data_IF_721186662641
#
_entry.id   IF_721186662641
#
_cell.length_a   1.000
_cell.length_b   1.000
_cell.length_c   1.000
_cell.angle_alpha   90.00
_cell.angle_beta   90.00
_cell.angle_gamma   90.00
#
_symmetry.space_group_name_H-M   'P 1'
#
loop_
_entity.id
_entity.type
_entity.pdbx_description
1 polymer ?
#
# COMPACT_ATOMS: atom_id res chain seq x y z
N UNK A 1 -4.13 64.73 -69.91
CA UNK A 1 -3.89 64.03 -70.91
C UNK A 1 -2.95 62.79 -70.09
N UNK A 2 -3.88 61.69 -70.81
CA UNK A 2 -3.21 60.39 -70.78
C UNK A 2 -2.88 60.26 -68.88
N UNK A 3 -3.18 58.76 -68.33
CA UNK A 3 -3.88 57.32 -69.27
C UNK A 3 -3.58 56.60 -68.28
N UNK A 4 -4.75 55.95 -67.92
CA UNK A 4 -5.04 54.73 -67.11
C UNK A 4 -3.72 53.24 -67.45
N UNK A 5 -3.20 52.96 -66.34
CA UNK A 5 -2.57 51.44 -66.30
C UNK A 5 -3.53 50.55 -64.96
N UNK A 6 -4.45 50.23 -65.34
CA UNK A 6 -4.73 49.11 -64.43
C UNK A 6 -3.63 47.86 -64.47
N UNK A 7 -3.53 47.57 -62.97
CA UNK A 7 -2.75 46.55 -62.24
C UNK A 7 -3.57 45.29 -61.93
N UNK A 8 -3.54 44.03 -62.23
CA UNK A 8 -4.39 42.80 -61.65
C UNK A 8 -3.66 42.72 -60.28
N UNK A 9 -4.26 42.94 -59.38
CA UNK A 9 -3.82 42.34 -57.89
C UNK A 9 -4.50 40.74 -58.32
N UNK A 10 -3.54 39.72 -57.97
CA UNK A 10 -3.83 38.38 -57.72
C UNK A 10 -4.21 38.58 -56.65
N UNK A 11 -5.44 37.64 -55.95
CA UNK A 11 -5.69 37.40 -54.93
C UNK A 11 -5.16 36.01 -54.62
N UNK A 12 -3.98 35.58 -54.11
CA UNK A 12 -3.57 34.43 -53.03
C UNK A 12 -4.55 34.08 -51.93
N UNK A 13 -5.10 32.87 -52.29
CA UNK A 13 -5.72 32.14 -51.33
C UNK A 13 -4.91 31.78 -49.87
N UNK A 14 -4.94 32.40 -49.16
CA UNK A 14 -4.04 31.81 -47.53
C UNK A 14 -5.45 30.48 -47.52
N UNK A 15 -4.96 29.27 -47.65
CA UNK A 15 -5.55 28.30 -46.75
C UNK A 15 -5.85 28.32 -45.63
N UNK A 16 -6.55 28.83 -44.95
CA UNK A 16 -7.10 28.45 -43.59
C UNK A 16 -7.50 27.21 -43.04
N UNK A 17 -5.83 26.60 -42.35
CA UNK A 17 -6.54 24.84 -41.82
C UNK A 17 -6.77 25.29 -40.46
N UNK A 18 -8.13 25.20 -40.42
CA UNK A 18 -8.70 25.35 -39.23
C UNK A 18 -8.31 23.89 -38.46
N UNK A 19 -7.65 24.25 -37.62
CA UNK A 19 -7.22 23.30 -36.12
C UNK A 19 -8.56 23.10 -35.44
N UNK A 20 -9.48 21.77 -36.20
CA UNK A 20 -10.23 21.52 -35.16
C UNK A 20 -9.73 20.96 -33.85
N UNK A 21 -9.92 22.33 -32.82
CA UNK A 21 -9.75 21.19 -31.69
C UNK A 21 -11.17 20.30 -31.40
N UNK A 22 -10.54 19.34 -31.18
CA UNK A 22 -11.97 18.09 -30.79
C UNK A 22 -12.64 19.12 -29.23
N UNK A 23 -13.46 19.67 -29.86
CA UNK A 23 -15.02 19.82 -28.41
C UNK A 23 -14.46 18.67 -27.36
N UNK A 24 -13.84 18.47 -26.23
CA UNK A 24 -14.40 17.39 -25.73
C UNK A 24 -15.57 17.78 -25.24
N UNK A 25 -16.42 16.69 -25.84
CA UNK A 25 -17.61 16.27 -25.28
C UNK A 25 -18.11 16.12 -23.99
N UNK A 26 -18.35 17.58 -23.16
CA UNK A 26 -18.52 17.10 -21.78
C UNK A 26 -19.44 16.14 -21.47
N UNK A 27 -19.34 15.08 -20.47
CA UNK A 27 -20.43 13.90 -20.48
C UNK A 27 -20.88 14.94 -19.27
N UNK A 28 -22.58 14.24 -19.89
CA UNK A 28 -23.60 14.92 -18.95
C UNK A 28 -23.81 13.72 -17.65
N UNK A 29 -24.14 14.11 -16.28
CA UNK A 29 -24.31 13.78 -15.26
C UNK A 29 -25.76 13.20 -15.69
N UNK A 30 -26.37 12.21 -14.89
CA UNK A 30 -27.64 11.06 -15.25
C UNK A 30 -28.00 10.61 -16.33
N UNK A 31 -26.74 9.86 -16.19
CA UNK A 31 -26.61 9.23 -17.82
C UNK A 31 -26.17 7.92 -17.48
N UNK A 32 -25.88 7.01 -18.46
CA UNK A 32 -25.05 5.89 -18.71
C UNK A 32 -23.65 6.20 -19.66
N UNK A 33 -22.78 5.82 -18.94
CA UNK A 33 -21.58 5.73 -19.44
C UNK A 33 -20.90 4.57 -20.11
N UNK A 34 -20.58 4.37 -21.08
CA UNK A 34 -19.49 3.38 -21.67
C UNK A 34 -18.04 4.03 -21.39
N UNK A 35 -17.35 3.25 -20.64
CA UNK A 35 -15.77 2.92 -19.98
C UNK A 35 -14.96 2.93 -21.25
N UNK A 36 -14.28 3.93 -21.88
CA UNK A 36 -13.29 3.89 -22.92
C UNK A 36 -11.94 3.56 -21.97
N UNK A 37 -10.88 3.25 -23.18
CA UNK A 37 -9.81 3.00 -22.93
C UNK A 37 -8.94 3.92 -22.44
N UNK A 38 -8.07 3.98 -21.06
CA UNK A 38 -7.75 4.96 -20.50
C UNK A 38 -8.30 5.38 -20.07
N UNK A 39 -9.95 5.44 -19.56
CA UNK A 39 -10.47 6.02 -18.42
C UNK A 39 -9.93 5.64 -17.00
N UNK A 40 -10.04 6.16 -16.34
CA UNK A 40 -10.16 5.99 -14.85
C UNK A 40 -12.08 6.54 -13.95
N UNK A 41 -12.10 6.15 -12.75
CA UNK A 41 -13.22 6.76 -12.28
C UNK A 41 -13.00 8.46 -11.98
N UNK A 42 -12.02 8.78 -11.72
CA UNK A 42 -11.48 10.39 -11.45
C UNK A 42 -11.87 10.94 -13.00
N UNK A 43 -11.32 10.18 -14.02
CA UNK A 43 -11.28 11.31 -14.71
C UNK A 43 -12.63 10.95 -15.74
N UNK A 44 -13.72 10.14 -15.41
CA UNK A 44 -15.31 10.44 -15.77
C UNK A 44 -15.76 11.40 -14.91
N UNK A 45 -15.46 11.38 -13.24
CA UNK A 45 -16.04 12.17 -12.41
C UNK A 45 -15.50 13.60 -12.56
N UNK A 46 -14.64 13.79 -13.51
CA UNK A 46 -14.08 15.32 -13.60
C UNK A 46 -15.04 15.94 -15.15
N UNK A 47 -15.24 14.55 -16.66
CA UNK A 47 -16.15 15.20 -17.18
C UNK A 47 -17.70 15.33 -17.16
N UNK A 48 -18.27 14.53 -15.99
CA UNK A 48 -19.19 14.47 -15.72
C UNK A 48 -20.10 15.97 -14.80
N UNK A 49 -19.10 15.78 -13.86
CA UNK A 49 -19.11 16.79 -12.38
C UNK A 49 -18.06 17.82 -12.69
N UNK A 50 -16.76 17.69 -13.36
CA UNK A 50 -16.23 19.25 -12.95
C UNK A 50 -15.53 18.71 -11.80
N UNK A 51 -15.33 17.55 -11.23
CA UNK A 51 -14.59 17.37 -9.76
C UNK A 51 -13.89 16.14 -10.09
N UNK A 52 -12.69 15.76 -9.15
CA UNK A 52 -12.27 14.48 -8.71
C UNK A 52 -12.42 13.25 -8.28
N UNK A 53 -14.01 13.70 -7.30
CA UNK A 53 -14.36 13.05 -6.41
C UNK A 53 -15.62 12.21 -7.15
N UNK A 54 -15.15 10.87 -7.68
CA UNK A 54 -15.58 9.89 -8.48
C UNK A 54 -16.29 9.17 -7.02
N UNK A 55 -16.58 9.03 -5.92
CA UNK A 55 -17.52 8.83 -4.81
C UNK A 55 -19.09 8.37 -5.32
N UNK A 56 -19.69 9.07 -6.01
CA UNK A 56 -20.91 8.84 -6.32
C UNK A 56 -20.51 7.67 -7.46
N UNK A 57 -19.96 7.98 -8.40
CA UNK A 57 -20.01 6.62 -9.80
C UNK A 57 -19.65 5.67 -8.67
N UNK A 58 -19.13 5.68 -8.04
CA UNK A 58 -18.58 4.21 -7.50
C UNK A 58 -20.00 4.23 -6.75
N UNK A 59 -20.12 4.56 -6.12
CA UNK A 59 -21.20 4.13 -5.31
C UNK A 59 -22.57 3.52 -5.77
N UNK A 60 -22.64 4.39 -7.28
CA UNK A 60 -23.99 4.31 -7.57
C UNK A 60 -23.81 2.77 -8.69
N UNK A 61 -22.63 2.15 -9.06
CA UNK A 61 -22.06 1.06 -9.32
C UNK A 61 -21.17 -0.30 -9.02
N UNK A 62 -21.60 -0.11 -7.45
CA UNK A 62 -21.13 -1.48 -6.31
C UNK A 62 -21.66 -2.31 -6.88
N UNK A 63 -22.73 -2.79 -7.65
CA UNK A 63 -23.17 -3.72 -8.06
C UNK A 63 -22.26 -4.40 -9.39
N UNK A 64 -21.36 -3.80 -9.82
CA UNK A 64 -21.19 -3.52 -10.90
C UNK A 64 -19.11 -3.46 -10.95
N UNK A 65 -19.00 -2.91 -9.51
CA UNK A 65 -17.58 -2.78 -9.93
C UNK A 65 -17.46 -3.36 -8.46
N UNK A 66 -16.46 -3.99 -7.87
CA UNK A 66 -15.92 -4.48 -6.81
C UNK A 66 -14.71 -3.40 -6.31
N UNK A 67 -13.89 -2.97 -7.68
CA UNK A 67 -12.50 -2.10 -6.98
C UNK A 67 -12.52 -0.66 -7.86
N UNK A 68 -13.13 0.52 -8.02
CA UNK A 68 -12.73 1.65 -8.42
C UNK A 68 -11.79 1.72 -9.65
N UNK A 69 -10.40 1.09 -9.14
CA UNK A 69 -9.04 0.79 -9.74
C UNK A 69 -8.66 0.03 -11.54
N UNK A 70 -10.26 -0.51 -10.65
CA UNK A 70 -10.15 -1.98 -12.24
C UNK A 70 -11.33 -1.66 -13.21
N UNK A 71 -10.98 -0.47 -13.85
CA UNK A 71 -12.42 -0.32 -14.81
C UNK A 71 -12.13 -1.05 -16.24
N UNK A 72 -12.64 -1.49 -16.93
CA UNK A 72 -12.85 -2.38 -17.99
C UNK A 72 -13.11 -1.35 -19.21
N UNK A 73 -12.58 -1.30 -20.45
CA UNK A 73 -13.09 -0.59 -21.38
C UNK A 73 -14.52 -1.29 -22.11
N UNK A 74 -15.17 -0.40 -22.22
CA UNK A 74 -16.89 -1.24 -22.69
C UNK A 74 -18.10 -1.12 -21.50
N UNK A 75 -17.31 -1.26 -20.04
CA UNK A 75 -18.77 -1.10 -19.05
C UNK A 75 -19.21 -0.10 -19.38
N UNK A 76 -20.24 -0.63 -18.83
CA UNK A 76 -21.90 0.57 -18.85
C UNK A 76 -22.16 1.17 -17.21
N UNK A 77 -21.39 2.46 -16.64
CA UNK A 77 -21.50 3.10 -15.59
C UNK A 77 -23.04 3.81 -15.78
N UNK A 78 -23.78 3.60 -14.41
CA UNK A 78 -24.62 4.94 -14.34
C UNK A 78 -23.91 5.85 -13.68
N UNK A 79 -24.00 7.13 -14.40
CA UNK A 79 -23.48 8.70 -13.56
C UNK A 79 -24.63 9.01 -12.95
N UNK A 80 -24.54 9.16 -11.54
CA UNK A 80 -25.83 9.78 -11.21
C UNK A 80 -26.58 11.30 -11.22
N UNK A 81 -27.33 11.70 -11.12
CA UNK A 81 -27.72 12.83 -11.81
C UNK A 81 -26.93 14.15 -10.68
N UNK A 82 -27.27 15.33 -10.37
CA UNK A 82 -26.59 16.43 -9.24
C UNK A 82 -27.62 16.17 -7.95
N UNK A 83 -29.27 15.78 -7.93
CA UNK A 83 -29.66 14.93 -7.21
C UNK A 83 -29.71 13.71 -6.33
N UNK A 84 -28.45 12.68 -7.02
CA UNK A 84 -28.03 11.29 -6.22
C UNK A 84 -29.06 10.79 -6.77
N UNK A 85 -30.01 11.02 -7.63
CA UNK A 85 -30.85 9.99 -8.58
C UNK A 85 -29.94 9.26 -9.64
N UNK A 86 -30.70 7.98 -9.56
CA UNK A 86 -29.89 7.43 -11.31
C UNK A 86 -30.48 7.72 -12.63
N UNK A 87 -29.82 7.32 -13.94
CA UNK A 87 -30.44 7.76 -14.98
C UNK A 87 -32.12 6.98 -15.15
N UNK A 88 -32.07 5.95 -14.26
CA UNK A 88 -33.48 5.42 -14.30
C UNK A 88 -34.65 5.67 -13.61
N UNK A 89 -33.97 6.53 -12.43
CA UNK A 89 -35.14 7.14 -11.74
C UNK A 89 -34.90 6.90 -10.23
N UNK A 90 -33.83 5.91 -10.16
CA UNK A 90 -33.54 5.04 -8.61
C UNK A 90 -32.38 6.07 -8.31
N UNK A 91 -32.46 6.25 -6.71
CA UNK A 91 -31.51 6.87 -5.91
C UNK A 91 -30.70 6.12 -5.46
N UNK A 92 -29.66 6.67 -5.62
CA UNK A 92 -28.89 5.78 -5.02
C UNK A 92 -28.25 5.36 -3.82
N UNK A 93 -28.91 5.90 -3.16
CA UNK A 93 -29.28 5.84 -1.25
C UNK A 93 -30.27 4.90 -1.50
N UNK A 94 -31.17 4.71 -2.02
CA UNK A 94 -32.32 3.78 -2.47
C UNK A 94 -31.82 2.28 -2.55
N UNK A 95 -30.62 2.51 -3.62
CA UNK A 95 -29.89 1.03 -3.78
C UNK A 95 -29.06 0.66 -2.66
N UNK A 96 -28.14 1.90 -1.77
CA UNK A 96 -27.69 1.38 -0.25
C UNK A 96 -28.26 0.93 0.30
N UNK A 97 -29.46 1.62 0.56
CA UNK A 97 -30.31 1.11 1.75
C UNK A 97 -31.05 -0.08 1.52
N UNK A 98 -31.39 -0.52 0.37
CA UNK A 98 -31.85 -1.92 -0.17
C UNK A 98 -30.62 -2.60 0.11
N UNK A 99 -29.16 -2.72 -0.19
CA UNK A 99 -28.31 -3.26 -0.13
C UNK A 99 -27.81 -3.65 1.54
N UNK A 100 -28.27 -2.54 2.27
CA UNK A 100 -28.09 -2.57 3.70
C UNK A 100 -29.06 -3.62 4.30
N UNK A 101 -30.68 -3.39 4.09
CA UNK A 101 -31.54 -3.88 3.97
C UNK A 101 -31.24 -5.39 3.49
N UNK A 102 -30.88 -6.13 2.68
CA UNK A 102 -30.72 -7.02 2.36
C UNK A 102 -29.96 -8.28 3.06
N UNK A 103 -28.47 -7.29 3.50
CA UNK A 103 -27.30 -7.56 4.17
C UNK A 103 -27.92 -8.09 5.81
N UNK A 104 -28.90 -6.97 6.36
CA UNK A 104 -29.70 -7.03 7.71
C UNK A 104 -30.33 -8.11 7.66
N UNK A 105 -30.95 -8.54 6.74
CA UNK A 105 -31.79 -9.57 6.40
C UNK A 105 -30.68 -10.87 6.47
N UNK A 106 -29.97 -10.85 5.43
CA UNK A 106 -28.85 -11.88 5.70
C UNK A 106 -27.94 -12.34 6.89
N UNK A 107 -28.51 -11.37 7.78
CA UNK A 107 -27.86 -11.63 8.87
C UNK A 107 -28.77 -12.53 10.49
N UNK A 108 -30.10 -12.59 9.81
CA UNK A 108 -30.28 -13.48 10.70
C UNK A 108 -30.98 -15.13 9.91
N UNK A 109 -29.10 -15.56 9.72
CA UNK A 109 -28.73 -16.55 9.87
C UNK A 109 -27.96 -16.88 11.27
N UNK A 110 -28.65 -17.99 12.39
CA UNK A 110 -28.14 -18.04 13.35
C UNK A 110 -26.85 -18.96 13.09
N UNK A 111 -25.93 -19.03 12.11
CA UNK A 111 -24.53 -19.62 11.21
C UNK A 111 -23.81 -19.28 12.13
N UNK A 112 -23.05 -19.74 13.23
CA UNK A 112 -21.86 -19.27 14.22
C UNK A 112 -20.83 -18.98 13.05
N UNK A 113 -20.42 -17.98 13.31
CA UNK A 113 -19.44 -17.35 12.86
C UNK A 113 -18.06 -17.18 13.01
N UNK A 114 -17.10 -18.09 13.57
CA UNK A 114 -15.73 -18.34 14.09
C UNK A 114 -15.22 -16.86 14.10
N UNK A 115 -14.37 -16.77 15.46
CA UNK A 115 -13.60 -15.60 15.60
C UNK A 115 -12.81 -15.30 14.91
N UNK A 116 -12.29 -14.50 14.29
CA UNK A 116 -11.08 -13.80 13.71
C UNK A 116 -9.57 -14.05 14.03
N UNK A 117 -8.89 -15.11 13.89
CA UNK A 117 -7.96 -14.89 14.57
C UNK A 117 -6.51 -13.89 13.72
N UNK A 118 -6.04 -13.35 14.42
CA UNK A 118 -5.00 -12.33 13.77
C UNK A 118 -3.46 -12.72 14.62
N UNK A 119 -2.54 -12.80 13.64
CA UNK A 119 -1.00 -13.41 14.17
C UNK A 119 -0.70 -12.33 13.81
N UNK A 120 0.64 -11.95 14.96
CA UNK A 120 1.79 -10.87 14.36
C UNK A 120 3.04 -11.38 15.14
N UNK A 121 4.21 -10.69 15.16
CA UNK A 121 5.28 -11.17 16.13
C UNK A 121 5.61 -9.58 17.18
N UNK A 122 6.47 -10.04 17.80
CA UNK A 122 6.98 -9.35 18.75
C UNK A 122 8.76 -8.79 18.35
N UNK A 123 8.81 -8.35 19.06
CA UNK A 123 10.63 -7.52 18.92
C UNK A 123 10.52 -6.59 17.13
N UNK A 124 9.61 -5.59 17.07
CA UNK A 124 9.19 -4.96 16.20
C UNK A 124 8.66 -4.03 16.37
N UNK A 125 9.32 -3.10 17.54
CA UNK A 125 8.44 -1.69 17.95
C UNK A 125 9.30 -0.68 16.66
N UNK A 126 8.09 0.37 16.66
CA UNK A 126 6.91 0.40 17.46
C UNK A 126 5.44 0.14 16.34
N UNK A 127 5.88 -0.65 15.69
CA UNK A 127 4.68 -1.14 14.50
C UNK A 127 4.27 -2.62 15.10
N UNK A 128 4.73 -3.43 15.93
CA UNK A 128 4.25 -4.37 16.25
C UNK A 128 4.92 -5.22 17.74
N UNK A 129 4.76 -5.22 18.89
CA UNK A 129 5.46 -5.41 20.01
C UNK A 129 4.25 -5.75 21.71
N UNK A 130 4.58 -7.19 22.47
CA UNK A 130 3.82 -7.23 23.58
C UNK A 130 3.84 -6.21 24.28
N UNK A 131 5.02 -5.44 24.34
CA UNK A 131 5.49 -4.29 25.62
C UNK A 131 4.69 -2.97 25.17
N UNK A 132 4.25 -2.74 24.02
CA UNK A 132 3.82 -1.72 23.53
C UNK A 132 2.06 -1.58 24.22
N UNK A 133 1.50 -0.30 24.03
CA UNK A 133 0.03 -0.02 24.30
C UNK A 133 -0.24 -0.49 23.22
N UNK A 134 -1.34 -1.56 23.44
CA UNK A 134 -2.27 -2.25 22.51
C UNK A 134 -1.33 -3.13 21.15
N UNK A 135 -0.47 -3.50 21.81
CA UNK A 135 0.43 -4.23 20.84
C UNK A 135 1.09 -3.77 19.86
N UNK A 136 1.26 -2.23 19.70
CA UNK A 136 2.07 -1.28 18.61
C UNK A 136 0.90 -0.76 17.73
N UNK A 137 1.07 -0.01 16.96
CA UNK A 137 0.14 0.24 16.33
C UNK A 137 -0.34 -0.10 15.16
N UNK A 138 0.18 -1.53 14.59
CA UNK A 138 -0.46 -2.41 13.44
C UNK A 138 -1.48 -3.14 14.01
N UNK A 139 -1.36 -3.55 15.09
CA UNK A 139 -2.56 -4.09 16.33
C UNK A 139 -3.39 -3.40 16.40
N UNK A 140 -3.20 -2.07 16.94
CA UNK A 140 -4.10 -1.23 16.86
C UNK A 140 -5.08 -0.59 16.01
N UNK A 141 -4.57 -0.44 14.66
CA UNK A 141 -4.89 -0.16 13.18
C UNK A 141 -6.09 -1.46 12.88
N UNK A 142 -5.52 -2.50 12.91
CA UNK A 142 -6.00 -3.71 12.55
C UNK A 142 -7.05 -3.98 13.53
N UNK A 143 -7.31 -3.56 14.64
CA UNK A 143 -8.46 -3.92 16.13
C UNK A 143 -9.24 -2.68 15.60
N UNK A 144 -8.90 -1.83 15.21
CA UNK A 144 -9.48 -0.40 14.73
C UNK A 144 -10.83 -0.54 13.70
N UNK A 145 -10.19 -1.08 12.38
CA UNK A 145 -10.58 -0.95 11.53
C UNK A 145 -11.70 -1.99 10.98
N UNK A 146 -11.63 -3.23 11.80
CA UNK A 146 -12.75 -4.50 12.38
C UNK A 146 -13.58 -3.47 13.10
N UNK A 147 -13.40 -2.91 13.96
CA UNK A 147 -15.05 -2.38 15.14
C UNK A 147 -15.57 -1.26 13.94
N UNK A 148 -14.74 -0.29 13.22
CA UNK A 148 -15.10 0.28 12.45
C UNK A 148 -16.32 -0.04 11.44
N UNK A 149 -16.05 -1.64 10.58
CA UNK A 149 -17.10 -2.14 9.41
C UNK A 149 -18.21 -2.80 10.42
N UNK A 150 -18.65 -2.50 11.46
CA UNK A 150 -19.69 -3.21 11.90
C UNK A 150 -19.38 -4.44 12.14
N UNK A 151 -18.11 -5.14 11.98
CA UNK A 151 -18.14 -6.46 12.32
C UNK A 151 -18.55 -7.15 13.62
N UNK A 152 -19.58 -8.20 13.21
CA UNK A 152 -20.20 -8.72 14.55
C UNK A 152 -19.29 -9.74 15.37
N UNK A 153 -18.25 -10.49 14.67
CA UNK A 153 -17.51 -11.74 14.85
C UNK A 153 -16.31 -10.75 15.90
N UNK A 154 -16.42 -11.83 17.03
CA UNK A 154 -15.00 -11.48 18.01
C UNK A 154 -13.84 -11.29 16.89
N UNK A 155 -12.31 -11.08 17.66
CA UNK A 155 -11.32 -11.18 17.08
C UNK A 155 -10.23 -10.95 18.06
N UNK A 156 -9.53 -11.59 17.40
CA UNK A 156 -7.85 -11.90 19.09
C UNK A 156 -6.67 -11.17 17.94
N UNK A 157 -5.70 -10.77 18.67
CA UNK A 157 -4.46 -10.99 18.35
C UNK A 157 -3.57 -11.90 19.00
N UNK A 158 -2.45 -12.18 18.07
CA UNK A 158 -1.75 -13.41 19.17
C UNK A 158 -0.46 -13.05 18.55
N UNK A 159 0.86 -12.78 19.36
CA UNK A 159 2.27 -12.81 19.08
C UNK A 159 2.66 -14.46 18.69
N UNK A 160 3.36 -14.54 17.69
CA UNK A 160 4.10 -16.01 17.30
C UNK A 160 5.59 -14.96 16.69
N UNK A 161 6.94 -15.28 17.26
CA UNK A 161 8.37 -14.16 17.17
C UNK A 161 8.49 -15.36 16.12
N UNK A 162 8.03 -16.11 15.83
CA UNK A 162 8.86 -16.89 14.57
C UNK A 162 7.69 -16.18 12.99
N UNK A 163 8.62 -15.84 12.35
CA UNK A 163 7.71 -14.65 11.84
C UNK A 163 7.67 -15.46 10.38
N UNK A 164 8.82 -16.06 10.09
CA UNK A 164 8.68 -16.93 9.02
C UNK A 164 7.43 -17.81 8.93
N UNK A 165 7.03 -18.52 10.08
CA UNK A 165 6.28 -19.79 10.50
C UNK A 165 4.79 -19.00 10.04
N UNK A 166 4.25 -17.96 10.16
CA UNK A 166 3.06 -16.34 9.63
C UNK A 166 2.85 -17.43 8.23
N UNK A 167 3.88 -16.93 7.18
CA UNK A 167 3.68 -17.43 5.59
C UNK A 167 3.55 -18.79 5.36
N UNK A 168 4.63 -19.85 6.30
CA UNK A 168 5.04 -20.76 5.55
C UNK A 168 3.88 -22.02 6.40
N UNK A 169 3.09 -21.71 7.79
CA UNK A 169 2.30 -22.72 8.45
C UNK A 169 1.58 -22.02 8.67
N UNK A 170 1.37 -21.27 9.50
CA UNK A 170 0.19 -20.55 10.42
C UNK A 170 -0.86 -20.53 9.42
N UNK A 171 -0.84 -19.38 8.45
CA UNK A 171 -1.46 -19.20 7.86
C UNK A 171 -2.38 -20.27 6.88
N UNK A 172 -1.33 -21.05 6.17
CA UNK A 172 -1.71 -22.04 5.06
C UNK A 172 -2.36 -23.07 5.98
N UNK A 173 -2.30 -23.10 7.01
CA UNK A 173 -2.92 -24.49 7.75
C UNK A 173 -4.16 -23.98 8.62
N UNK A 174 -4.50 -22.93 8.37
CA UNK A 174 -5.68 -22.39 9.21
C UNK A 174 -5.30 -21.79 10.04
N UNK A 175 -4.08 -21.96 10.89
CA UNK A 175 -4.43 -21.88 12.15
C UNK A 175 -4.30 -20.28 12.64
N UNK A 176 -4.87 -19.61 11.97
CA UNK A 176 -5.01 -17.75 12.00
C UNK A 176 -4.85 -17.57 10.87
N UNK A 177 -6.03 -16.20 10.40
CA UNK A 177 -6.64 -15.76 9.92
C UNK A 177 -6.14 -15.13 8.76
N UNK A 178 -5.56 -14.05 9.34
CA UNK A 178 -5.00 -12.70 9.01
C UNK A 178 -3.60 -12.91 9.49
N UNK A 179 -2.64 -12.47 9.21
CA UNK A 179 -1.12 -11.78 9.68
C UNK A 179 -0.96 -10.39 8.92
N UNK A 180 -0.06 -9.68 10.53
CA UNK A 180 -0.06 -8.32 10.47
C UNK A 180 1.73 -8.21 9.78
N UNK A 181 1.79 -6.61 9.37
CA UNK A 181 2.93 -6.31 9.43
C UNK A 181 4.09 -7.15 7.53
N UNK A 182 3.40 -6.86 6.68
CA UNK A 182 4.23 -8.04 5.83
C UNK A 182 4.05 -6.71 4.08
N UNK A 183 5.50 -6.78 4.25
CA UNK A 183 6.11 -6.60 2.36
C UNK A 183 5.34 -7.35 1.41
N UNK A 184 4.58 -6.97 0.49
CA UNK A 184 4.14 -7.54 -0.32
C UNK A 184 4.32 -6.60 -1.76
N UNK A 185 4.84 -6.85 -2.80
CA UNK A 185 5.70 -6.63 -4.11
C UNK A 185 4.46 -5.80 -4.97
N UNK A 186 4.97 -5.31 -5.97
CA UNK A 186 3.30 -5.08 -7.30
C UNK A 186 4.18 -6.38 -7.70
N UNK A 187 2.80 -7.15 -7.42
CA UNK A 187 2.81 -8.40 -8.14
C UNK A 187 1.91 -8.23 -9.99
N UNK A 188 1.91 -7.16 -10.03
CA UNK A 188 1.41 -7.16 -11.70
C UNK A 188 2.26 -6.68 -12.69
N UNK A 189 3.85 -6.09 -11.56
CA UNK A 189 5.07 -5.79 -12.12
C UNK A 189 5.85 -7.11 -12.71
N UNK A 190 5.81 -7.23 -14.27
CA UNK A 190 6.41 -8.52 -14.37
C UNK A 190 7.68 -8.11 -15.20
N UNK A 191 8.54 -7.41 -14.80
CA UNK A 191 9.77 -7.27 -15.57
C UNK A 191 11.28 -7.26 -14.67
N UNK A 192 10.44 -7.79 -13.82
CA UNK A 192 11.66 -9.03 -12.82
C UNK A 192 11.10 -10.16 -12.78
N UNK A 193 12.30 -10.84 -12.83
CA UNK A 193 12.26 -12.35 -12.71
C UNK A 193 12.21 -12.59 -10.85
N UNK A 194 11.66 -12.59 -9.89
CA UNK A 194 11.67 -12.44 -8.64
C UNK A 194 12.01 -13.97 -8.16
N UNK A 195 12.49 -13.64 -6.65
CA UNK A 195 12.83 -14.82 -6.05
C UNK A 195 11.86 -15.48 -5.71
N UNK A 196 12.09 -17.21 -5.23
CA UNK A 196 10.73 -17.69 -5.20
C UNK A 196 9.74 -17.45 -3.80
N UNK A 197 10.51 -17.06 -3.15
CA UNK A 197 9.88 -16.46 -1.61
C UNK A 197 9.11 -14.70 -2.47
N UNK A 198 9.82 -13.95 -3.24
CA UNK A 198 9.10 -13.05 -3.26
C UNK A 198 7.53 -13.55 -4.31
N UNK A 199 7.82 -14.10 -5.05
CA UNK A 199 6.89 -14.72 -5.84
C UNK A 199 5.92 -15.74 -5.20
N UNK A 200 6.12 -16.58 -4.28
CA UNK A 200 5.46 -16.60 -2.65
C UNK A 200 4.18 -15.95 -2.92
N UNK A 201 4.72 -14.68 -2.25
CA UNK A 201 4.01 -13.67 -1.51
C UNK A 201 3.07 -13.21 -2.18
N UNK A 202 3.31 -13.31 -3.84
CA UNK A 202 2.38 -12.71 -4.82
C UNK A 202 1.32 -13.64 -5.20
N UNK A 203 1.71 -15.08 -5.43
CA UNK A 203 0.80 -16.71 -5.70
C UNK A 203 -0.18 -17.18 -4.64
N UNK A 204 0.58 -16.73 -3.21
CA UNK A 204 -0.47 -18.02 -2.03
C UNK A 204 -0.83 -16.62 -1.00
N UNK A 205 -1.04 -15.12 -1.52
CA UNK A 205 -1.43 -14.39 -0.46
C UNK A 205 -2.40 -13.06 -1.11
N UNK A 206 -3.61 -13.25 -0.41
CA UNK A 206 -4.24 -11.65 -1.00
C UNK A 206 -3.58 -10.69 0.63
N UNK A 207 -3.77 -9.16 0.16
CA UNK A 207 -3.48 -8.34 1.18
C UNK A 207 -4.46 -7.10 1.28
N UNK A 208 -4.03 -6.37 2.31
CA UNK A 208 -4.94 -5.18 2.46
C UNK A 208 -4.49 -3.98 1.49
N UNK A 209 -4.48 -2.81 1.10
CA UNK A 209 -4.23 -1.71 0.75
C UNK A 209 -2.75 -1.33 1.30
N UNK A 210 -1.80 -0.43 1.52
CA UNK A 210 -0.54 -0.55 2.48
C UNK A 210 -1.23 0.21 3.47
N UNK A 211 -1.08 -0.42 4.67
CA UNK A 211 -1.27 0.33 5.81
C UNK A 211 -0.33 1.24 6.42
N UNK A 212 0.62 1.09 6.33
CA UNK A 212 1.86 2.12 6.76
C UNK A 212 3.08 2.20 5.77
N UNK A 213 3.45 3.42 5.32
CA UNK A 213 4.95 3.14 4.56
C UNK A 213 5.62 3.94 4.72
N UNK A 214 6.84 2.69 5.28
CA UNK A 214 8.09 2.56 5.87
C UNK A 214 9.51 3.39 4.79
N UNK A 215 10.46 3.70 5.25
CA UNK A 215 11.29 4.08 4.58
C UNK A 215 12.62 2.70 5.13
N UNK A 216 12.86 2.18 3.98
CA UNK A 216 14.13 1.29 4.22
C UNK A 216 15.20 1.58 3.89
N UNK A 217 16.51 1.78 4.97
CA UNK A 217 17.40 2.76 4.68
C UNK A 217 18.89 1.74 4.02
N UNK A 218 19.70 2.12 4.22
CA UNK A 218 21.25 1.70 3.72
C UNK A 218 22.03 1.99 5.08
N UNK A 219 22.56 1.35 5.73
CA UNK A 219 23.97 1.98 7.07
C UNK A 219 25.07 0.58 6.55
N UNK A 220 26.07 2.00 6.98
CA UNK A 220 27.56 1.68 6.53
C UNK A 220 28.53 2.27 7.73
N UNK A 221 29.38 1.90 7.62
CA UNK A 221 30.74 2.43 8.53
C UNK A 221 31.00 4.40 8.15
N UNK A 222 31.62 4.95 8.60
CA UNK A 222 31.48 6.02 8.27
C UNK A 222 32.11 6.48 6.97
N UNK A 223 33.46 5.78 7.29
CA UNK A 223 34.54 5.96 6.25
C UNK A 223 34.57 4.64 5.04
N UNK A 224 33.32 4.17 5.22
CA UNK A 224 32.68 3.13 3.84
C UNK A 224 32.74 4.10 2.72
N UNK A 225 33.04 3.52 1.49
CA UNK A 225 32.55 4.21 -0.02
C UNK A 225 31.12 4.04 -0.26
N UNK A 226 30.33 3.17 0.45
CA UNK A 226 29.11 2.90 0.42
C UNK A 226 28.14 4.19 1.31
N UNK A 227 28.79 4.44 2.20
CA UNK A 227 28.60 5.72 3.12
C UNK A 227 28.13 6.86 1.83
N UNK A 228 28.44 7.18 0.77
CA UNK A 228 27.93 8.15 0.03
C UNK A 228 28.13 7.31 -1.40
N UNK A 229 27.70 6.28 -1.33
CA UNK A 229 26.64 5.89 -2.50
C UNK A 229 25.92 6.39 -3.41
N UNK A 230 25.28 7.02 -4.25
CA UNK A 230 24.28 7.54 -4.55
C UNK A 230 23.21 7.18 -6.02
N UNK A 231 23.47 5.34 -6.13
CA UNK A 231 23.08 4.70 -7.01
C UNK A 231 22.68 3.33 -6.23
N UNK A 232 21.61 2.83 -6.67
CA UNK A 232 22.05 0.99 -6.17
C UNK A 232 23.39 0.44 -6.83
N UNK A 233 23.60 1.16 -8.29
CA UNK A 233 24.45 0.39 -8.88
C UNK A 233 25.88 0.59 -8.14
N UNK A 234 25.89 1.27 -7.06
CA UNK A 234 26.93 1.38 -6.60
C UNK A 234 27.41 0.34 -5.48
N UNK A 235 26.10 -0.09 -4.61
CA UNK A 235 26.30 -1.67 -3.88
C UNK A 235 26.57 -2.78 -4.44
N UNK A 236 27.13 -2.72 -6.03
CA UNK A 236 27.70 -4.37 -6.73
C UNK A 236 28.89 -4.70 -5.62
N UNK A 237 28.82 -5.89 -5.72
CA UNK A 237 29.99 -6.51 -5.19
C UNK A 237 29.83 -6.52 -3.75
N UNK A 238 28.68 -5.45 -3.00
CA UNK A 238 28.98 -5.81 -1.19
C UNK A 238 28.50 -6.72 -0.54
N UNK A 239 28.70 -7.11 0.72
CA UNK A 239 28.12 -7.77 1.45
C UNK A 239 27.13 -7.14 2.52
N UNK A 240 25.69 -7.37 1.98
CA UNK A 240 24.60 -6.75 1.98
C UNK A 240 23.92 -7.70 3.27
N UNK A 241 23.44 -7.09 4.58
CA UNK A 241 23.00 -7.67 5.88
C UNK A 241 21.63 -7.35 5.83
N UNK A 242 20.40 -8.45 5.42
CA UNK A 242 19.15 -8.00 5.74
C UNK A 242 18.72 -9.25 6.81
N UNK A 243 17.99 -9.45 7.72
CA UNK A 243 17.39 -10.57 8.46
C UNK A 243 16.92 -11.63 7.80
N UNK A 244 17.07 -12.32 8.01
CA UNK A 244 16.68 -14.12 7.39
C UNK A 244 14.78 -13.84 7.26
N UNK A 245 14.27 -14.22 6.36
CA UNK A 245 12.53 -14.61 6.33
C UNK A 245 12.21 -12.71 6.06
N UNK A 246 13.31 -11.89 5.63
CA UNK A 246 12.45 -10.71 5.82
C UNK A 246 12.46 -10.44 3.96
N UNK A 247 11.87 -9.51 3.40
CA UNK A 247 11.28 -9.34 1.94
C UNK A 247 12.62 -8.61 1.42
N UNK A 248 12.75 -9.24 0.03
CA UNK A 248 14.01 -8.60 -0.62
C UNK A 248 13.20 -7.95 -2.13
N UNK A 249 12.41 -8.09 -2.21
CA UNK A 249 11.76 -7.42 -3.51
C UNK A 249 12.14 -5.83 -3.49
N UNK A 250 12.51 -5.08 -2.90
CA UNK A 250 12.99 -3.83 -3.15
C UNK A 250 14.48 -3.96 -3.45
N UNK A 251 15.28 -5.22 -3.37
CA UNK A 251 16.36 -5.07 -3.47
C UNK A 251 16.38 -5.95 -4.80
N UNK A 252 15.93 -6.49 -5.02
CA UNK A 252 15.44 -7.58 -6.30
C UNK A 252 15.56 -6.33 -8.04
N UNK A 253 14.17 -5.39 -6.89
CA UNK A 253 13.61 -4.25 -8.68
C UNK A 253 15.01 -3.89 -8.44
N UNK A 254 16.11 -3.17 -7.49
CA UNK A 254 17.42 -2.44 -7.41
C UNK A 254 18.38 -3.41 -8.18
N UNK A 255 18.15 -4.40 -8.19
CA UNK A 255 19.26 -5.52 -8.64
C UNK A 255 20.46 -5.30 -7.75
N UNK A 256 20.12 -4.75 -6.20
CA UNK A 256 21.00 -4.91 -5.07
C UNK A 256 20.43 -6.84 -4.34
N UNK A 257 20.98 -7.59 -4.87
CA UNK A 257 20.46 -8.70 -4.77
C UNK A 257 21.44 -9.99 -5.28
N UNK A 258 21.33 -11.18 -5.11
CA UNK A 258 22.49 -11.98 -5.46
C UNK A 258 21.89 -12.16 -7.04
N UNK A 259 23.09 -12.66 -7.84
CA UNK A 259 24.61 -12.63 -7.96
C UNK A 259 25.00 -11.26 -7.69
N UNK A 260 24.66 -10.12 -7.83
CA UNK A 260 25.15 -8.83 -7.49
C UNK A 260 25.48 -8.18 -6.36
N UNK A 261 25.55 -9.25 -5.49
CA UNK A 261 25.99 -8.86 -3.95
C UNK A 261 25.90 -10.19 -3.25
N UNK A 262 26.48 -10.33 -1.94
CA UNK A 262 26.24 -11.08 -0.79
C UNK A 262 25.54 -11.36 0.03
N UNK A 263 24.14 -11.63 0.07
CA UNK A 263 23.20 -11.56 1.46
C UNK A 263 24.07 -12.04 2.89
N UNK A 264 23.71 -11.69 3.44
CA UNK A 264 24.13 -11.84 5.19
C UNK A 264 22.89 -11.80 5.53
N UNK A 265 22.52 -13.26 6.60
CA UNK A 265 20.84 -13.48 6.48
C UNK A 265 21.01 -13.24 8.33
N UNK A 266 21.48 -12.94 9.21
CA UNK A 266 21.07 -13.14 10.60
C UNK A 266 19.79 -12.94 11.17
N UNK A 267 19.37 -13.34 11.78
CA UNK A 267 17.98 -13.38 12.75
C UNK A 267 17.16 -11.52 13.36
N UNK A 268 18.30 -10.60 13.62
CA UNK A 268 18.09 -9.90 14.40
C UNK A 268 18.76 -8.50 13.42
N UNK A 269 18.21 -7.84 13.43
CA UNK A 269 18.25 -5.85 12.85
C UNK A 269 19.56 -5.47 14.10
N UNK A 270 19.67 -6.30 14.76
CA UNK A 270 21.19 -6.01 15.96
C UNK A 270 21.94 -6.80 15.67
N UNK A 271 21.92 -7.90 14.84
CA UNK A 271 23.11 -8.63 14.25
C UNK A 271 23.43 -8.40 13.33
N UNK A 272 22.51 -7.52 12.40
CA UNK A 272 23.14 -7.06 11.23
C UNK A 272 23.86 -5.68 11.46
N UNK A 273 23.88 -5.32 12.64
CA UNK A 273 24.27 -3.32 12.42
C UNK A 273 25.77 -4.60 13.00
N UNK A 274 25.67 -5.28 14.33
CA UNK A 274 27.40 -6.04 14.73
C UNK A 274 27.99 -6.58 13.37
N UNK A 275 27.15 -7.29 12.77
CA UNK A 275 27.92 -7.86 11.17
C UNK A 275 28.64 -6.78 10.22
N UNK A 276 27.90 -5.10 10.51
CA UNK A 276 28.36 -4.02 9.98
C UNK A 276 29.62 -3.55 10.82
N UNK A 277 29.69 -3.62 11.75
CA UNK A 277 30.73 -3.05 12.34
C UNK A 277 31.92 -4.13 12.80
N UNK A 278 31.19 -5.02 12.61
CA UNK A 278 33.24 -5.88 12.89
C UNK A 278 33.63 -6.35 11.53
N UNK A 279 32.64 -6.10 10.46
CA UNK A 279 33.48 -6.38 9.04
C UNK A 279 32.93 -7.48 8.80
N UNK A 280 31.79 -7.81 9.01
CA UNK A 280 31.39 -9.48 8.45
C UNK A 280 30.67 -8.69 7.05
N UNK A 281 29.68 -7.80 7.59
CA UNK A 281 28.66 -7.45 6.55
C UNK A 281 29.51 -5.62 6.35
N UNK A 282 29.24 -5.09 5.01
CA UNK A 282 29.18 -4.02 4.18
C UNK A 282 28.47 -3.11 4.68
N UNK A 283 27.09 -3.33 4.52
CA UNK A 283 25.94 -2.92 4.13
C UNK A 283 24.81 -3.47 5.20
N UNK A 284 24.53 -3.00 5.91
CA UNK A 284 22.59 -3.55 6.52
C UNK A 284 21.61 -2.38 6.07
N UNK A 285 20.70 -3.16 5.82
CA UNK A 285 19.27 -2.06 4.92
C UNK A 285 18.22 -3.12 5.56
N UNK A 286 17.14 -2.34 6.42
CA UNK A 286 16.45 -2.16 6.56
C UNK A 286 15.52 -0.45 7.12
N UNK A 287 14.69 -1.08 7.81
CA UNK A 287 13.42 0.21 8.13
C UNK A 287 14.05 1.05 9.01
N UNK A 288 14.20 2.37 8.90
CA UNK A 288 14.71 3.55 9.59
C UNK A 288 14.67 3.32 11.58
N UNK A 289 13.25 3.06 11.39
CA UNK A 289 12.70 2.95 12.91
C UNK A 289 13.37 1.62 13.92
N UNK A 290 13.60 0.77 13.09
CA UNK A 290 14.29 -0.76 13.79
C UNK A 290 15.53 -0.27 13.65
N UNK A 291 16.50 0.87 12.63
CA UNK A 291 17.50 0.54 12.76
C UNK A 291 17.98 1.78 14.26
N UNK A 292 17.42 2.54 13.93
CA UNK A 292 17.35 3.01 15.25
C UNK A 292 17.34 2.87 16.97
N UNK A 293 16.34 1.25 16.63
CA UNK A 293 16.32 0.52 17.77
C UNK A 293 17.64 -0.79 18.05
N UNK A 294 18.17 -0.75 16.86
CA UNK A 294 18.90 -2.30 16.95
C UNK A 294 20.01 -0.85 17.28
N UNK A 295 20.51 -0.02 16.82
CA UNK A 295 21.91 0.99 17.31
C UNK A 295 21.42 1.50 19.31
N UNK A 296 20.70 1.47 19.15
CA UNK A 296 20.32 1.71 20.76
C UNK A 296 20.44 0.77 21.97
N UNK A 297 20.26 -0.85 21.44
CA UNK A 297 20.57 -1.87 21.74
C UNK A 297 21.76 -1.94 22.06
N UNK A 298 22.71 -1.57 20.44
CA UNK A 298 23.93 -1.59 20.82
C UNK A 298 24.93 -0.46 21.38
N UNK A 299 24.50 0.35 22.09
CA UNK A 299 24.75 1.71 22.60
C UNK A 299 25.40 2.86 21.63
N UNK A 300 24.91 2.69 20.43
CA UNK A 300 25.87 3.08 18.84
C UNK A 300 25.33 4.55 18.72
N UNK A 301 25.77 5.47 18.06
CA UNK A 301 25.97 6.31 17.64
C UNK A 301 25.84 6.62 15.97
N UNK A 302 25.68 7.71 15.83
CA UNK A 302 25.50 7.83 14.11
C UNK A 302 27.43 8.32 13.66
N UNK A 303 28.37 8.35 14.71
CA UNK A 303 29.50 8.21 14.50
C UNK A 303 30.27 6.90 14.25
N UNK A 304 29.57 5.89 14.55
CA UNK A 304 29.80 4.44 14.39
C UNK A 304 29.56 4.12 13.47
N UNK A 305 28.01 3.74 13.12
CA UNK A 305 27.26 3.59 11.85
C UNK A 305 26.51 4.50 11.17
N UNK A 306 26.71 4.95 10.04
CA UNK A 306 25.61 5.97 9.43
C UNK A 306 24.37 5.64 8.39
N UNK A 307 23.65 6.16 8.20
CA UNK A 307 22.34 5.93 7.30
C UNK A 307 23.05 6.60 6.12
N UNK A 308 23.11 5.78 4.77
CA UNK A 308 23.33 6.74 3.26
C UNK A 308 21.91 7.56 3.61
N UNK A 309 22.79 8.74 2.77
CA UNK A 309 21.12 9.63 2.82
C UNK A 309 20.90 10.03 1.11
N UNK A 310 21.66 9.31 0.09
CA UNK A 310 21.24 9.31 -1.37
C UNK A 310 20.04 8.13 -1.24
N UNK A 311 20.06 6.60 -1.12
CA UNK A 311 19.50 5.57 -1.32
C UNK A 311 18.68 5.03 -0.35
N UNK A 312 17.74 5.27 -0.70
CA UNK A 312 16.55 4.67 -0.06
C UNK A 312 15.73 3.61 -0.86
N UNK A 313 14.32 3.47 -0.45
CA UNK A 313 13.37 2.49 -1.16
C UNK A 313 12.57 2.49 0.06
N UNK A 314 10.88 2.92 -0.61
CA UNK A 314 10.06 2.87 0.37
C UNK A 314 8.72 2.20 0.07
N UNK A 315 8.90 1.16 1.11
CA UNK A 315 7.94 0.10 1.39
C UNK A 315 6.29 0.00 2.03
N UNK A 316 5.55 -0.53 1.71
CA UNK A 316 4.52 -0.63 2.46
C UNK A 316 3.95 -1.75 3.03
N UNK A 317 3.92 -1.42 4.37
CA UNK A 317 3.13 -2.90 5.00
C UNK A 317 2.00 -3.03 4.75
N UNK A 318 1.15 -4.17 4.72
CA UNK A 318 0.03 -4.61 4.61
C UNK A 318 -0.15 -6.09 5.67
N UNK A 319 -1.63 -6.10 6.14
CA UNK A 319 -2.13 -7.24 6.42
C UNK A 319 -2.18 -8.31 5.38
N UNK A 320 -2.23 -9.69 5.57
CA UNK A 320 -2.19 -10.80 4.75
C UNK A 320 -3.32 -11.30 5.02
N UNK A 321 -3.69 -12.42 3.96
CA UNK A 321 -4.09 -13.89 4.85
C UNK A 321 -3.88 -14.53 3.73
N UNK A 322 -3.70 -16.24 3.47
CA UNK A 322 -3.88 -17.35 2.61
C UNK A 322 -4.66 -17.21 1.68
N UNK A 323 -5.05 -17.54 0.60
CA UNK A 323 -5.70 -17.89 -0.48
C UNK A 323 -6.54 -18.90 -0.61
N UNK A 324 -6.44 -19.99 0.47
CA UNK A 324 -6.92 -21.24 0.62
C UNK A 324 -7.80 -20.69 1.79
N UNK A 325 -7.64 -19.63 2.97
CA UNK A 325 -8.69 -19.54 3.54
C UNK A 325 -10.18 -18.81 2.92
N UNK A 326 -11.13 -19.34 3.18
CA UNK A 326 -12.37 -19.19 2.29
C UNK A 326 -12.91 -17.79 2.31
N UNK A 327 -12.81 -17.07 3.34
CA UNK A 327 -13.49 -15.90 4.20
C UNK A 327 -12.13 -14.91 4.11
N UNK A 328 -10.66 -15.10 3.99
CA UNK A 328 -9.71 -14.11 3.68
C UNK A 328 -9.98 -12.61 2.76
N UNK A 329 -10.07 -13.13 2.14
CA UNK A 329 -11.06 -11.99 0.89
C UNK A 329 -11.87 -10.55 1.62
N UNK A 330 -12.79 -11.59 2.07
CA UNK A 330 -13.61 -11.06 3.56
C UNK A 330 -12.94 -10.06 4.20
N UNK A 331 -12.38 -10.81 5.03
CA UNK A 331 -10.90 -10.38 6.06
C UNK A 331 -10.68 -9.18 5.30
N UNK A 332 -9.47 -9.08 4.19
CA UNK A 332 -9.08 -8.19 3.85
C UNK A 332 -10.10 -6.76 3.07
N UNK A 333 -11.07 -7.46 2.83
CA UNK A 333 -12.48 -5.90 1.97
C UNK A 333 -12.72 -5.19 3.40
N UNK A 334 -13.02 -5.97 4.61
CA UNK A 334 -13.38 -5.53 5.83
C UNK A 334 -12.10 -4.70 6.62
N UNK A 335 -10.84 -5.18 6.18
CA UNK A 335 -9.83 -4.04 6.80
C UNK A 335 -9.53 -2.78 5.90
N UNK A 336 -9.57 -3.21 4.92
CA UNK A 336 -9.66 -2.52 4.42
C UNK A 336 -10.73 -0.79 4.21
N UNK A 337 -12.18 -1.48 4.42
CA UNK A 337 -13.05 -0.32 4.68
C UNK A 337 -12.68 0.50 5.98
N UNK A 338 -12.46 -0.52 6.94
CA UNK A 338 -12.41 0.34 8.78
C UNK A 338 -11.03 1.18 8.23
N UNK A 339 -9.98 0.59 7.89
CA UNK A 339 -8.95 1.42 7.13
C UNK A 339 -9.12 3.23 6.54
N UNK A 340 -9.70 2.73 5.62
CA UNK A 340 -10.35 4.26 4.84
C UNK A 340 -11.17 5.00 5.89
N UNK A 341 -12.35 4.76 6.61
CA UNK A 341 -12.81 4.92 7.74
C UNK A 341 -11.90 6.28 8.40
N UNK A 342 -10.93 5.33 8.70
CA UNK A 342 -10.17 5.57 9.86
C UNK A 342 -9.08 6.83 9.11
N UNK A 343 -8.66 6.96 8.08
CA UNK A 343 -7.84 7.86 7.05
C UNK A 343 -8.69 9.51 7.04
N UNK A 344 -10.43 8.86 6.87
CA UNK A 344 -11.08 10.24 6.46
C UNK A 344 -11.20 10.73 7.87
N UNK A 345 -11.51 9.96 9.55
CA UNK A 345 -11.95 10.91 10.20
C UNK A 345 -10.47 11.11 10.67
N UNK A 346 -8.74 11.08 10.35
CA UNK A 346 -8.09 10.94 11.46
C UNK A 346 -7.55 10.19 12.50
N UNK A 347 -8.45 9.57 12.72
CA UNK A 347 -7.60 8.31 13.75
C UNK A 347 -6.81 7.29 13.35
N UNK A 348 -6.34 7.00 11.92
CA UNK A 348 -5.39 6.32 11.48
C UNK A 348 -4.14 6.69 12.26
N UNK A 349 -4.00 8.38 11.65
CA UNK A 349 -2.70 9.03 12.18
C UNK A 349 -2.88 9.41 13.80
N UNK A 350 -3.99 9.73 13.99
CA UNK A 350 -3.80 9.58 15.85
C UNK A 350 -3.25 8.44 16.37
N UNK A 351 -3.69 7.09 16.05
CA UNK A 351 -3.05 5.86 16.75
C UNK A 351 -1.25 5.87 15.87
N UNK A 352 -0.93 6.33 15.03
CA UNK A 352 0.42 6.13 14.81
C UNK A 352 1.18 7.08 15.65
N UNK A 353 1.03 8.64 15.35
CA UNK A 353 1.46 9.42 16.19
C UNK A 353 1.38 9.18 17.61
N UNK A 354 0.66 8.56 17.89
CA UNK A 354 0.37 8.54 19.65
C UNK A 354 1.55 7.18 19.89
N UNK A 355 1.73 6.31 19.41
CA UNK A 355 2.49 5.01 19.11
C UNK A 355 4.11 5.34 19.00
N UNK A 356 4.02 6.44 17.86
CA UNK A 356 5.71 7.07 17.67
C UNK A 356 6.01 7.32 18.67
N UNK A 357 5.10 8.42 19.56
CA UNK A 357 5.40 9.27 20.54
C UNK A 357 5.84 8.60 21.77
N UNK A 358 4.82 7.58 22.31
CA UNK A 358 5.73 6.52 23.44
C UNK A 358 6.59 5.72 22.98
N UNK A 359 7.32 5.19 21.69
CA UNK A 359 8.30 4.40 21.60
C UNK A 359 9.27 5.65 21.69
N UNK A 360 9.61 6.88 21.11
CA UNK A 360 10.46 7.72 21.08
C UNK A 360 10.72 8.25 23.13
N UNK A 361 9.53 8.37 23.43
CA UNK A 361 9.69 8.77 24.81
C UNK A 361 10.67 7.34 25.83
N UNK A 362 10.44 6.16 25.14
CA UNK A 362 11.23 5.23 25.69
C UNK A 362 12.09 4.79 25.61
N UNK A 363 13.06 5.24 23.99
CA UNK A 363 14.31 5.26 23.76
C UNK A 363 14.69 6.15 24.20
N UNK A 364 14.11 7.26 24.73
CA UNK A 364 15.01 8.39 25.61
C UNK A 364 15.26 8.44 26.73
N UNK A 365 14.15 7.58 27.18
CA UNK A 365 14.66 7.04 28.83
C UNK A 365 15.54 6.05 28.90
N UNK A 366 15.60 4.96 27.91
CA UNK A 366 16.79 4.29 28.28
C UNK A 366 18.04 4.55 28.05
N UNK A 367 18.36 5.54 26.95
CA UNK A 367 19.57 6.54 26.78
C UNK A 367 19.92 7.40 27.79
N UNK A 368 19.48 7.53 28.81
CA UNK A 368 19.66 8.54 30.41
C UNK A 368 19.85 7.42 31.16
#
# INVERSE_FOLDING_TARGET
>A
MFYEKIKKVALSATAITALSAGAAAAQEACTNYTVQDGDTMATIAIAAYGTSNYQPIFNANRNTISNPSNLEPGLVLALPCEDGSLPNGQSAQDLIAAEEARNANNKVSNVYEPPIKIVTGGNYAPFADEDLTGGGFLVRLASTALNRTGNNREFSASFVNDWSSHLDTLLPLGAFDVSLAWYIPDCSNRSYEWSPETTKRCTQFDSTVSVYDTVIGFYTLPDSDYATARSFEDFKGARLCRMEGWFTHDLEENGVFEPNVTMIQPVTATDCMDAVLTGVADVASFEVQLAADAMSDLGLSHNDIVENPFVNTVAGLRFVTHRTNPYGRQYVAMLNAGLNEMRESGEWYAIISDTLREHNEKLMAASN
#
